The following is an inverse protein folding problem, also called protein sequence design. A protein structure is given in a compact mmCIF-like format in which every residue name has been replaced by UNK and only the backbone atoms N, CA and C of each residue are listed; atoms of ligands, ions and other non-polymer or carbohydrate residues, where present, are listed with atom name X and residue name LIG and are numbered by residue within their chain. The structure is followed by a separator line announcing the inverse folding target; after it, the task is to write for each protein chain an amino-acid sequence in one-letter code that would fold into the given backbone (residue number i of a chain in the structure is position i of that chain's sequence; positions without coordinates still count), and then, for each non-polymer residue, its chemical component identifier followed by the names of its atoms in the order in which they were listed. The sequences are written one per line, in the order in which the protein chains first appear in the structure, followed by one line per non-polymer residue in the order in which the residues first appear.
data_IF_850840127664
#
_entry.id   IF_850840127664
#
_cell.length_a   1.000
_cell.length_b   1.000
_cell.length_c   1.000
_cell.angle_alpha   90.00
_cell.angle_beta   90.00
_cell.angle_gamma   90.00
#
_symmetry.space_group_name_H-M   'P 1'
#
loop_
_entity.id
_entity.type
_entity.pdbx_description
1 polymer ?
#
# COMPACT_ATOMS: atom_id res chain seq x y z
N UNK A 1 8.90 12.11 -2.55
CA UNK A 1 7.59 12.67 -2.76
C UNK A 1 6.96 14.09 -1.74
N UNK A 2 8.28 14.47 -0.97
CA UNK A 2 8.19 15.84 -0.28
C UNK A 2 8.25 16.60 -1.20
N UNK A 3 8.38 16.57 -2.98
CA UNK A 3 8.30 17.99 -3.75
C UNK A 3 7.14 18.07 -3.69
N UNK A 4 5.98 16.66 -4.10
CA UNK A 4 4.96 16.93 -4.16
C UNK A 4 4.04 17.33 -3.49
N UNK A 5 4.48 16.85 -2.49
CA UNK A 5 3.14 17.75 -1.22
C UNK A 5 3.68 19.43 -1.08
N UNK A 6 4.76 19.40 -1.14
CA UNK A 6 5.40 20.95 -1.11
C UNK A 6 4.82 21.69 -2.10
N UNK A 7 4.65 21.09 -3.73
CA UNK A 7 4.00 21.93 -4.76
C UNK A 7 2.32 22.05 -4.70
N UNK A 8 2.26 20.40 -3.68
CA UNK A 8 0.60 20.71 -3.26
C UNK A 8 0.07 21.77 -2.44
N UNK A 9 1.22 21.79 -1.73
CA UNK A 9 1.33 22.95 -0.59
C UNK A 9 1.54 24.62 -0.96
N UNK A 10 2.02 24.15 -1.83
CA UNK A 10 2.35 25.96 -2.59
C UNK A 10 1.21 26.16 -3.77
N UNK A 11 0.47 25.50 -4.45
CA UNK A 11 -0.48 25.58 -4.88
C UNK A 11 -0.19 25.98 -6.79
N UNK A 12 1.27 24.85 -6.96
CA UNK A 12 1.58 24.90 -7.94
C UNK A 12 1.49 23.70 -8.54
N UNK A 13 1.15 22.97 -8.16
CA UNK A 13 0.12 21.69 -8.55
C UNK A 13 -1.26 21.50 -8.88
N UNK A 14 -1.85 21.45 -9.69
CA UNK A 14 -3.56 21.38 -10.16
C UNK A 14 -3.97 20.16 -9.96
N UNK A 15 -4.67 20.24 -9.41
CA UNK A 15 -5.74 18.75 -9.16
C UNK A 15 -6.91 18.82 -9.64
N UNK A 16 -7.77 18.19 -10.93
CA UNK A 16 -8.91 18.32 -11.21
C UNK A 16 -9.50 16.87 -10.78
N UNK A 17 -10.08 17.01 -10.13
CA UNK A 17 -10.88 16.06 -9.22
C UNK A 17 -12.15 16.32 -8.61
N UNK A 18 -13.40 15.10 -8.66
CA UNK A 18 -14.64 15.58 -8.08
C UNK A 18 -14.10 15.02 -6.72
N UNK A 19 -15.31 15.80 -5.85
CA UNK A 19 -15.67 15.34 -4.40
C UNK A 19 -15.57 13.97 -4.33
N UNK A 20 -16.31 13.28 -4.85
CA UNK A 20 -16.67 12.16 -5.03
C UNK A 20 -15.28 11.12 -5.13
N UNK A 21 -14.92 11.55 -6.35
CA UNK A 21 -13.00 11.17 -6.54
C UNK A 21 -12.13 10.98 -5.32
N UNK A 22 -12.27 12.36 -4.46
CA UNK A 22 -11.70 12.15 -3.16
C UNK A 22 -11.97 11.38 -2.41
N UNK A 23 -12.82 11.53 -1.89
CA UNK A 23 -13.91 10.04 -1.09
C UNK A 23 -13.33 9.00 -1.28
N UNK A 24 -13.33 8.43 -2.27
CA UNK A 24 -12.61 7.42 -3.08
C UNK A 24 -11.33 6.58 -2.75
N UNK A 25 -10.82 7.92 -3.42
CA UNK A 25 -9.14 8.00 -3.51
C UNK A 25 -8.69 7.33 -1.71
N UNK A 26 -9.62 8.53 -1.00
CA UNK A 26 -9.00 8.10 0.54
C UNK A 26 -9.19 6.94 1.29
N UNK A 27 -10.47 6.30 0.85
CA UNK A 27 -11.40 4.75 1.55
C UNK A 27 -9.98 3.66 0.81
N UNK A 28 -9.52 4.27 -0.86
CA UNK A 28 -9.16 3.05 -1.19
C UNK A 28 -7.66 3.30 -0.51
N UNK A 29 -7.09 4.32 -0.40
CA UNK A 29 -5.91 4.17 0.43
C UNK A 29 -5.91 3.69 1.68
N UNK A 30 -6.79 3.90 2.71
CA UNK A 30 -7.11 3.22 3.90
C UNK A 30 -7.47 1.82 3.80
N UNK A 31 -8.11 1.36 2.82
CA UNK A 31 -8.17 -0.43 2.31
C UNK A 31 -6.44 -0.49 2.17
N UNK A 32 -5.63 0.20 1.50
CA UNK A 32 -4.45 -0.62 1.01
C UNK A 32 -3.75 -0.44 2.05
N UNK A 33 -3.74 0.47 2.94
CA UNK A 33 -2.51 0.49 4.30
C UNK A 33 -2.94 -0.56 5.16
N UNK A 34 -4.97 -1.32 5.59
CA UNK A 34 -5.10 -2.70 6.08
C UNK A 34 -4.59 -3.86 5.19
N UNK A 35 -4.77 -3.75 4.16
CA UNK A 35 -4.39 -5.04 3.31
C UNK A 35 -2.61 -5.43 3.36
N UNK A 36 -1.77 -4.16 3.85
CA UNK A 36 -0.63 -4.12 3.73
C UNK A 36 -0.22 -4.65 5.06
N UNK A 37 -1.16 -4.10 6.17
CA UNK A 37 -0.94 -4.22 7.65
C UNK A 37 -0.91 -5.71 7.78
N UNK A 38 -2.37 -6.37 7.38
CA UNK A 38 -2.64 -7.85 6.75
C UNK A 38 -1.49 -8.80 6.47
N UNK A 39 -0.76 -8.31 4.97
CA UNK A 39 0.09 -8.95 4.71
C UNK A 39 1.60 -8.62 5.86
N UNK A 40 2.15 -8.02 6.43
CA UNK A 40 3.07 -7.64 7.31
C UNK A 40 2.49 -8.76 8.56
N UNK A 41 1.82 -9.03 9.16
CA UNK A 41 1.48 -9.66 10.12
C UNK A 41 1.64 -11.02 9.82
N UNK A 42 1.16 -11.35 8.83
CA UNK A 42 1.33 -13.18 7.91
C UNK A 42 3.11 -13.22 8.26
N UNK A 43 3.67 -11.89 7.27
CA UNK A 43 5.42 -12.08 7.08
C UNK A 43 5.90 -12.19 8.80
N UNK A 44 5.66 -11.61 9.72
CA UNK A 44 5.70 -11.94 11.34
C UNK A 44 5.15 -13.06 11.58
N UNK A 45 4.65 -13.93 11.14
CA UNK A 45 4.01 -15.57 11.45
C UNK A 45 5.21 -16.18 11.06
N UNK A 46 4.98 -16.04 9.73
CA UNK A 46 6.12 -17.14 9.32
C UNK A 46 7.63 -16.74 9.53
N UNK A 47 8.27 -15.70 9.74
CA UNK A 47 9.80 -15.28 10.26
C UNK A 47 9.75 -16.04 11.84
N UNK A 48 8.32 -15.78 12.32
CA UNK A 48 8.92 -16.38 13.70
C UNK A 48 8.39 -18.10 13.89
N UNK A 49 7.60 -18.50 13.26
CA UNK A 49 7.26 -19.95 12.61
C UNK A 49 8.51 -20.50 13.33
N UNK A 50 8.51 -21.32 15.08
CA UNK A 50 9.37 -22.81 15.71
C UNK A 50 9.87 -23.15 14.63
N UNK A 51 9.00 -24.02 14.00
CA UNK A 51 9.36 -25.33 13.51
C UNK A 51 8.29 -25.90 11.93
N UNK A 52 9.03 -26.02 11.06
CA UNK A 52 8.75 -26.21 9.76
C UNK A 52 8.43 -27.84 9.22
N UNK A 53 9.05 -29.04 9.87
CA UNK A 53 9.12 -30.34 9.74
C UNK A 53 9.97 -30.12 8.59
N UNK A 54 10.77 -29.78 7.81
CA UNK A 54 11.57 -29.92 6.88
C UNK A 54 13.06 -30.47 6.98
N UNK A 55 12.82 -31.39 8.32
CA UNK A 55 14.55 -31.71 8.60
C UNK A 55 15.16 -30.89 9.07
N UNK A 56 15.02 -29.53 9.58
CA UNK A 56 15.58 -28.48 9.62
C UNK A 56 16.44 -28.82 11.34
N UNK A 57 16.09 -29.69 11.91
CA UNK A 57 16.73 -29.91 13.55
C UNK A 57 17.93 -31.31 13.15
N UNK A 58 17.49 -31.88 11.99
CA UNK A 58 17.71 -33.19 11.47
C UNK A 58 19.42 -33.26 10.75
N UNK A 59 20.52 -33.31 11.68
CA UNK A 59 21.76 -33.42 11.50
C UNK A 59 22.47 -33.67 9.53
N UNK A 60 21.80 -34.81 8.83
CA UNK A 60 22.07 -35.34 7.87
C UNK A 60 20.98 -34.65 6.76
N UNK A 61 19.89 -33.99 7.60
CA UNK A 61 19.42 -32.99 6.33
C UNK A 61 19.36 -31.66 6.45
N UNK A 62 20.81 -31.61 6.08
CA UNK A 62 21.73 -29.92 5.74
C UNK A 62 20.80 -29.20 4.81
N UNK A 63 20.18 -29.56 4.26
CA UNK A 63 18.93 -28.48 2.92
C UNK A 63 18.11 -28.28 4.11
N UNK A 64 17.51 -28.72 4.73
CA UNK A 64 16.38 -28.57 5.65
C UNK A 64 16.33 -26.98 6.32
N UNK A 65 17.42 -26.89 6.96
CA UNK A 65 17.45 -25.72 7.73
C UNK A 65 18.13 -24.37 6.80
N UNK A 66 18.73 -24.84 5.94
CA UNK A 66 18.52 -23.69 4.73
C UNK A 66 17.49 -23.07 4.30
N UNK A 67 16.38 -24.16 3.97
CA UNK A 67 15.35 -23.79 3.18
C UNK A 67 14.36 -22.65 4.60
N UNK A 68 14.62 -23.46 5.80
CA UNK A 68 13.87 -22.36 6.83
C UNK A 68 14.35 -21.37 7.14
N UNK A 69 15.47 -21.27 7.12
CA UNK A 69 16.39 -19.66 7.39
C UNK A 69 16.06 -19.13 6.22
N UNK A 70 15.79 -19.46 5.09
CA UNK A 70 15.64 -18.32 3.71
C UNK A 70 14.19 -18.20 4.02
N UNK A 71 13.15 -19.00 4.31
CA UNK A 71 11.88 -18.12 4.56
C UNK A 71 11.74 -17.08 5.55
N UNK A 72 12.31 -17.73 6.97
CA UNK A 72 12.17 -17.06 7.78
C UNK A 72 12.83 -15.09 7.12
N UNK A 73 13.82 -15.50 6.89
CA UNK A 73 14.70 -13.89 6.33
C UNK A 73 14.04 -13.37 5.10
N UNK A 74 13.05 -14.31 4.01
CA UNK A 74 12.69 -13.32 2.98
C UNK A 74 11.11 -12.74 3.43
N UNK A 75 10.94 -13.92 4.80
CA UNK A 75 9.37 -12.92 5.56
C UNK A 75 9.78 -11.74 5.93
N UNK A 76 10.90 -11.61 7.42
CA UNK A 76 11.11 -10.08 8.13
C UNK A 76 12.60 -9.91 8.43
N UNK A 77 13.45 -11.02 7.91
CA UNK A 77 14.67 -10.71 8.55
C UNK A 77 16.13 -10.62 7.73
N UNK A 78 15.70 -10.34 6.81
CA UNK A 78 16.24 -9.95 5.49
C UNK A 78 17.38 -8.54 5.76
N UNK A 79 18.80 -8.89 5.81
CA UNK A 79 19.56 -7.61 6.37
C UNK A 79 19.88 -6.54 5.45
N UNK A 80 19.41 -7.30 3.78
CA UNK A 80 19.57 -5.81 2.65
C UNK A 80 17.68 -5.17 2.66
N UNK A 81 16.84 -5.62 3.79
CA UNK A 81 15.28 -4.73 3.11
C UNK A 81 14.92 -5.88 2.33
N UNK A 82 15.07 -6.54 1.68
CA UNK A 82 14.46 -7.68 0.43
C UNK A 82 13.47 -8.75 1.12
N UNK A 83 12.76 -8.27 1.99
CA UNK A 83 11.52 -9.17 2.30
C UNK A 83 10.48 -8.43 2.57
N UNK A 84 9.67 -9.25 2.56
CA UNK A 84 8.07 -8.92 2.68
C UNK A 84 7.48 -8.03 3.47
N UNK A 85 7.94 -8.05 4.86
CA UNK A 85 7.57 -6.85 5.87
C UNK A 85 7.97 -5.55 5.56
N UNK A 86 9.83 -5.74 5.04
CA UNK A 86 10.04 -4.44 4.57
C UNK A 86 9.49 -3.44 3.68
N UNK A 87 9.70 -4.47 2.36
CA UNK A 87 8.77 -4.01 1.27
C UNK A 87 7.29 -3.61 1.42
N UNK A 88 6.69 -3.83 2.27
CA UNK A 88 5.20 -3.92 2.54
C UNK A 88 5.42 -2.49 3.16
N UNK A 89 6.49 -2.78 4.16
CA UNK A 89 6.50 -0.98 4.74
C UNK A 89 6.86 0.05 3.93
N UNK A 90 7.70 0.06 2.99
CA UNK A 90 7.46 1.27 1.81
C UNK A 90 6.52 1.25 1.21
N UNK A 91 5.76 -0.08 0.88
CA UNK A 91 4.59 0.49 0.06
C UNK A 91 3.45 1.39 1.07
N UNK A 92 3.50 1.11 2.33
CA UNK A 92 2.93 1.58 3.09
C UNK A 92 2.63 2.57 2.97
N UNK A 93 4.17 3.75 3.13
CA UNK A 93 4.63 5.16 3.50
C UNK A 93 4.36 5.70 1.83
N UNK A 94 4.44 5.12 1.17
CA UNK A 94 3.85 5.56 -0.70
C UNK A 94 2.38 5.84 -0.48
N UNK A 95 1.72 5.17 0.31
CA UNK A 95 0.17 5.61 -0.04
C UNK A 95 -0.43 6.51 1.22
N UNK A 96 0.74 6.51 2.41
CA UNK A 96 0.53 7.50 3.31
C UNK A 96 0.95 8.42 2.55
N UNK A 97 2.12 8.74 1.73
CA UNK A 97 2.42 10.06 1.08
C UNK A 97 1.01 10.59 0.48
N UNK A 98 0.63 9.52 -0.73
CA UNK A 98 -0.44 9.66 -1.51
C UNK A 98 -1.57 10.17 -1.24
N UNK A 99 -2.04 9.92 0.03
CA UNK A 99 -3.50 10.21 0.75
C UNK A 99 -3.04 11.42 1.37
N UNK A 100 -2.05 12.08 1.47
CA UNK A 100 -1.84 12.92 2.92
C UNK A 100 -1.84 14.65 1.53
N UNK A 101 -1.35 13.86 0.28
CA UNK A 101 -1.03 14.81 -1.16
C UNK A 101 -2.65 15.45 -1.59
N UNK A 102 -3.63 14.01 -1.34
CA UNK A 102 -4.86 14.51 -2.16
C UNK A 102 -5.80 14.67 -1.02
N UNK A 103 -5.58 14.56 0.25
CA UNK A 103 -6.11 15.26 1.65
C UNK A 103 -5.75 17.05 1.54
N UNK A 104 -4.48 17.03 1.43
CA UNK A 104 -4.07 18.75 0.86
C UNK A 104 -4.33 19.39 0.08
N UNK A 105 -4.80 18.85 -1.05
CA UNK A 105 -5.67 19.13 -1.80
C UNK A 105 -7.15 19.19 -1.89
N UNK A 106 -7.82 18.49 -1.46
CA UNK A 106 -9.16 18.29 -0.97
C UNK A 106 -9.59 19.68 0.15
N UNK A 107 -8.32 19.83 0.89
CA UNK A 107 -8.88 20.63 2.65
C UNK A 107 -9.02 21.78 1.06
N UNK A 108 -7.77 22.51 0.55
CA UNK A 108 -7.89 23.61 -0.04
C UNK A 108 -9.16 24.04 -1.21
N UNK A 109 -9.36 22.94 -1.90
CA UNK A 109 -10.68 23.12 -2.59
C UNK A 109 -11.86 23.05 -1.54
N UNK A 110 -12.03 23.01 -0.36
CA UNK A 110 -13.18 22.83 0.64
C UNK A 110 -13.25 24.37 1.12
N UNK A 111 -11.77 25.05 1.10
CA UNK A 111 -11.65 26.50 1.89
C UNK A 111 -11.93 27.38 0.63
N UNK A 112 -11.79 27.20 -0.81
CA UNK A 112 -11.98 27.82 -1.65
C UNK A 112 -13.62 28.16 -2.21
N UNK A 113 -14.10 26.85 -2.26
CA UNK A 113 -15.65 26.61 -2.69
C UNK A 113 -16.56 25.89 -1.39
N UNK A 114 -17.50 26.60 -1.14
CA UNK A 114 -18.63 26.32 -0.03
C UNK A 114 -19.25 25.33 -0.83
N UNK A 115 -19.52 25.24 -2.51
CA UNK A 115 -20.39 24.29 -2.99
C UNK A 115 -19.54 23.04 -3.00
N UNK A 116 -18.44 23.04 -2.82
CA UNK A 116 -17.38 21.87 -3.16
C UNK A 116 -17.69 21.24 -1.85
N UNK A 117 -17.23 22.44 -1.21
CA UNK A 117 -17.09 21.49 0.66
C UNK A 117 -18.17 20.85 1.04
N UNK A 118 -19.41 21.10 0.81
CA UNK A 118 -21.36 20.82 0.88
C UNK A 118 -21.18 19.33 0.01
N UNK A 119 -20.72 19.25 -1.03
CA UNK A 119 -20.66 18.39 -1.80
C UNK A 119 -20.23 17.25 -1.55
N UNK A 120 -19.00 17.06 -0.73
CA UNK A 120 -17.87 16.43 -0.30
C UNK A 120 -18.25 15.95 0.99
N UNK A 121 -18.37 16.96 1.45
CA UNK A 121 -19.28 16.53 2.81
C UNK A 121 -20.35 14.91 2.80
N UNK A 122 -21.52 15.88 1.68
CA UNK A 122 -22.57 14.80 1.88
C UNK A 122 -21.95 13.78 1.15
N UNK A 123 -21.65 13.31 0.06
CA UNK A 123 -20.54 12.10 -0.45
C UNK A 123 -19.91 11.40 0.38
N UNK A 124 -19.09 11.92 1.28
CA UNK A 124 -18.50 11.11 2.24
C UNK A 124 -19.68 10.39 2.85
N UNK A 125 -20.81 10.82 3.34
CA UNK A 125 -21.18 10.36 4.28
C UNK A 125 -22.42 9.16 3.70
N UNK A 126 -22.83 9.53 2.33
CA UNK A 126 -23.90 8.68 1.35
C UNK A 126 -22.96 8.16 0.58
N UNK A 127 -22.34 8.02 0.16
CA UNK A 127 -21.45 6.82 -1.08
C UNK A 127 -21.06 5.72 -0.19
N UNK A 128 -21.60 4.80 -0.95
CA UNK A 128 -21.20 3.06 -0.66
C UNK A 128 -20.23 3.38 -0.64
N UNK A 129 -19.66 2.03 0.07
CA UNK A 129 -18.19 1.41 0.54
C UNK A 129 -18.32 0.32 -0.90
N UNK A 130 -17.21 0.52 -1.66
CA UNK A 130 -16.79 -0.59 -2.66
C UNK A 130 -15.32 -1.02 -2.50
N UNK A 131 -15.14 -1.99 -3.21
CA UNK A 131 -13.92 -2.63 -3.03
C UNK A 131 -12.99 -1.76 -3.91
N UNK A 132 -11.81 -1.47 -3.84
CA UNK A 132 -10.88 -0.59 -4.29
C UNK A 132 -11.10 -0.80 -5.89
N UNK A 133 -10.27 0.75 -6.73
CA UNK A 133 -10.25 0.39 -7.82
C UNK A 133 -9.70 -0.58 -8.84
N UNK A 134 -10.24 -1.84 -9.23
CA UNK A 134 -9.45 -2.73 -9.38
C UNK A 134 -9.34 -2.36 -11.22
N UNK A 135 -7.53 -2.54 -10.93
CA UNK A 135 -7.47 -2.54 -12.39
C UNK A 135 -7.94 -3.87 -13.53
N UNK A 136 -7.75 -3.55 -14.48
CA UNK A 136 -9.41 -4.36 -15.60
C UNK A 136 -7.93 -5.54 -15.61
N UNK A 137 -8.15 -6.97 -15.60
CA UNK A 137 -7.35 -7.72 -15.98
C UNK A 137 -7.58 -7.67 -17.06
N UNK A 138 -5.91 -7.79 -17.44
CA UNK A 138 -5.63 -7.84 -18.69
C UNK A 138 -4.45 -8.11 -18.53
N UNK A 139 -3.46 -8.35 -20.09
CA UNK A 139 -2.17 -8.42 -20.42
C UNK A 139 -0.90 -7.69 -19.62
N UNK A 140 -0.76 -8.21 -18.18
CA UNK A 140 0.40 -7.28 -17.73
C UNK A 140 1.63 -7.21 -18.99
N UNK A 141 2.09 -6.24 -19.46
CA UNK A 141 3.37 -5.89 -19.93
C UNK A 141 4.51 -6.11 -18.78
N UNK A 142 5.05 -7.16 -19.26
CA UNK A 142 6.59 -7.12 -18.36
C UNK A 142 7.59 -6.01 -19.14
N UNK A 143 8.48 -6.24 -18.68
CA UNK A 143 9.62 -5.14 -18.55
C UNK A 143 10.71 -5.19 -20.31
N UNK A 144 10.62 -7.03 -20.34
CA UNK A 144 10.81 -7.41 -21.45
C UNK A 144 10.34 -7.35 -22.51
N UNK A 145 9.14 -6.56 -22.41
CA UNK A 145 7.66 -6.91 -23.57
C UNK A 145 6.99 -7.83 -23.73
N UNK A 146 7.07 -8.77 -23.11
CA UNK A 146 6.15 -10.02 -23.10
C UNK A 146 4.78 -9.56 -21.93
N UNK A 147 3.45 -10.40 -22.59
CA UNK A 147 2.26 -10.08 -21.66
C UNK A 147 1.97 -11.07 -20.73
N UNK A 148 1.06 -10.93 -20.06
CA UNK A 148 0.59 -12.61 -19.08
C UNK A 148 -0.52 -11.74 -18.99
#
# INVERSE_FOLDING_TARGET
MANLLDAVRGGHATVEMTPEDFVYIDRDCEYFKRVIRRIQSLAEQIARQDSWGLGETTKNMVSGQTVVDRFRQKAKQASDGNDVYTIMEQHYKIVEDIQEVHKSARERMMQADSEFAASFTQLNETLPERPPAQLPAGPYLLPDGTAR
#
